data_IF_134887468930
#
_entry.id   IF_134887468930
#
_cell.length_a   1.000
_cell.length_b   1.000
_cell.length_c   1.000
_cell.angle_alpha   90.00
_cell.angle_beta   90.00
_cell.angle_gamma   90.00
#
_symmetry.space_group_name_H-M   'P 1'
#
loop_
_entity.id
_entity.type
_entity.pdbx_description
1 polymer ?
#
# COMPACT_ATOMS: atom_id res chain seq x y z
N UNK A 1 -17.57 -5.49 -14.20
CA UNK A 1 -16.77 -6.11 -13.17
C UNK A 1 -15.23 -5.92 -13.95
N UNK A 2 -14.16 -6.43 -13.50
CA UNK A 2 -13.12 -5.96 -13.83
C UNK A 2 -12.23 -7.30 -15.00
N UNK A 3 -12.56 -6.37 -16.23
CA UNK A 3 -12.11 -7.39 -17.08
C UNK A 3 -10.28 -8.13 -17.11
N UNK A 4 -9.65 -6.79 -16.49
CA UNK A 4 -8.13 -7.79 -16.25
C UNK A 4 -8.36 -8.44 -15.24
N UNK A 5 -8.96 -8.77 -14.18
CA UNK A 5 -9.06 -9.97 -13.59
C UNK A 5 -9.58 -11.16 -14.22
N UNK A 6 -10.35 -11.31 -14.77
CA UNK A 6 -11.10 -11.78 -15.65
C UNK A 6 -9.91 -12.51 -16.67
N UNK A 7 -9.35 -11.51 -17.61
CA UNK A 7 -8.77 -12.35 -18.43
C UNK A 7 -7.50 -12.87 -17.61
N UNK A 8 -6.62 -12.40 -16.59
CA UNK A 8 -5.81 -13.32 -15.54
C UNK A 8 -6.38 -14.92 -15.35
N UNK A 9 -7.08 -15.15 -14.76
CA UNK A 9 -8.08 -15.86 -14.32
C UNK A 9 -8.34 -16.85 -15.61
N UNK A 10 -8.40 -16.56 -16.63
CA UNK A 10 -8.57 -17.38 -17.81
C UNK A 10 -7.14 -18.31 -18.40
N UNK A 11 -6.60 -16.72 -18.95
CA UNK A 11 -4.99 -16.78 -19.36
C UNK A 11 -4.02 -18.36 -18.65
N UNK A 12 -3.98 -17.88 -17.26
CA UNK A 12 -3.35 -18.80 -16.11
C UNK A 12 -4.00 -20.17 -15.54
N UNK A 13 -5.51 -20.22 -16.11
CA UNK A 13 -6.13 -21.14 -15.36
C UNK A 13 -6.18 -20.91 -13.78
N UNK A 14 -5.91 -20.03 -13.41
CA UNK A 14 -5.82 -20.24 -11.86
C UNK A 14 -6.75 -20.60 -11.13
N UNK A 15 -7.02 -20.92 -9.97
CA UNK A 15 -7.47 -22.21 -9.38
C UNK A 15 -7.23 -21.94 -7.77
N UNK A 16 -8.15 -22.14 -6.50
CA UNK A 16 -7.59 -21.66 -5.35
C UNK A 16 -6.63 -22.87 -5.07
N UNK A 17 -6.09 -23.84 -5.41
CA UNK A 17 -5.29 -24.73 -5.62
C UNK A 17 -3.90 -23.90 -6.03
N UNK A 18 -3.56 -22.72 -6.85
CA UNK A 18 -2.37 -22.35 -7.14
C UNK A 18 -1.68 -21.86 -6.29
N UNK A 19 -0.51 -21.73 -6.08
CA UNK A 19 0.33 -21.71 -4.86
C UNK A 19 0.08 -20.27 -5.16
N UNK A 20 0.32 -19.52 -3.44
CA UNK A 20 0.70 -18.07 -3.63
C UNK A 20 2.03 -17.81 -4.11
N UNK A 21 3.03 -18.61 -4.16
CA UNK A 21 4.35 -18.81 -4.77
C UNK A 21 4.32 -18.13 -6.40
N UNK A 22 3.36 -18.91 -7.02
CA UNK A 22 3.18 -18.74 -8.14
C UNK A 22 2.34 -17.31 -8.51
N UNK A 23 1.74 -17.07 -7.83
CA UNK A 23 0.76 -16.02 -7.92
C UNK A 23 1.62 -14.87 -7.89
N UNK A 24 2.63 -15.05 -6.84
CA UNK A 24 3.58 -13.75 -6.76
C UNK A 24 4.48 -13.14 -7.70
N UNK A 25 4.46 -14.10 -8.65
CA UNK A 25 5.24 -13.67 -10.10
C UNK A 25 4.49 -12.74 -10.61
N UNK A 26 3.34 -12.59 -11.19
CA UNK A 26 2.60 -11.81 -11.89
C UNK A 26 1.57 -10.96 -11.02
N UNK A 27 2.04 -10.44 -9.65
CA UNK A 27 2.03 -8.93 -8.95
C UNK A 27 2.58 -7.67 -9.98
N UNK A 28 3.57 -8.01 -10.13
CA UNK A 28 3.89 -6.44 -11.25
C UNK A 28 3.41 -6.35 -12.33
N UNK A 29 2.42 -7.68 -13.08
CA UNK A 29 2.09 -7.17 -14.31
C UNK A 29 0.90 -6.82 -14.47
N UNK A 30 -0.18 -7.65 -12.88
CA UNK A 30 -1.14 -7.30 -12.26
C UNK A 30 -1.33 -5.69 -12.22
N UNK A 31 -0.43 -5.13 -11.29
CA UNK A 31 0.09 -3.88 -11.27
C UNK A 31 -0.01 -2.78 -12.15
N UNK A 32 0.57 -3.27 -13.26
CA UNK A 32 0.92 -2.25 -14.20
C UNK A 32 -0.47 -1.93 -15.22
N UNK A 33 -0.96 -3.98 -15.02
CA UNK A 33 -2.37 -3.17 -16.30
C UNK A 33 -3.57 -2.79 -15.25
N UNK A 34 -3.66 -2.62 -14.26
CA UNK A 34 -4.50 -1.95 -13.44
C UNK A 34 -3.97 0.05 -12.68
N UNK A 35 -2.84 0.05 -13.40
CA UNK A 35 -2.27 1.22 -13.52
C UNK A 35 -2.10 2.24 -12.46
N UNK A 36 -2.58 1.34 -11.15
CA UNK A 36 -2.37 1.59 -9.38
C UNK A 36 -3.25 2.33 -9.50
N UNK A 37 -4.38 2.85 -10.09
CA UNK A 37 -5.71 3.06 -9.72
C UNK A 37 -6.51 2.34 -8.70
N UNK A 38 -6.86 3.19 -7.28
CA UNK A 38 -7.13 2.39 -6.00
C UNK A 38 -8.70 2.21 -6.52
N UNK A 39 -9.76 2.46 -7.19
CA UNK A 39 -10.60 1.84 -7.56
C UNK A 39 -10.73 0.74 -8.31
N UNK A 40 -9.85 0.74 -9.23
CA UNK A 40 -9.63 -0.54 -9.94
C UNK A 40 -9.10 -1.81 -9.62
N UNK A 41 -8.25 -1.18 -8.45
CA UNK A 41 -7.68 -2.59 -7.91
C UNK A 41 -8.38 -2.96 -6.85
N UNK A 42 -9.34 -2.26 -6.41
CA UNK A 42 -10.31 -2.62 -5.25
C UNK A 42 -11.29 -3.72 -5.64
N UNK A 43 -11.97 -3.27 -6.89
CA UNK A 43 -12.72 -3.86 -8.10
C UNK A 43 -12.05 -4.94 -8.85
N UNK A 44 -10.75 -5.34 -8.82
CA UNK A 44 -10.10 -6.15 -9.25
C UNK A 44 -9.67 -7.08 -8.48
N UNK A 45 -9.59 -7.02 -7.13
CA UNK A 45 -9.56 -7.89 -5.60
C UNK A 45 -11.00 -8.30 -5.77
N UNK A 46 -12.34 -7.71 -5.71
CA UNK A 46 -13.65 -8.56 -4.93
C UNK A 46 -13.39 -9.40 -6.38
N UNK A 47 -13.42 -9.00 -7.90
CA UNK A 47 -13.49 -10.07 -8.81
C UNK A 47 -12.62 -11.37 -9.01
N UNK A 48 -11.30 -11.50 -8.20
CA UNK A 48 -10.40 -12.01 -8.56
C UNK A 48 -10.91 -13.34 -7.00
N UNK A 49 -11.88 -12.79 -6.16
CA UNK A 49 -12.50 -13.44 -4.83
C UNK A 49 -13.98 -13.95 -5.44
N UNK A 50 -14.62 -13.82 -6.21
CA UNK A 50 -15.68 -14.22 -7.25
C UNK A 50 -15.17 -15.10 -7.83
N UNK A 51 -13.80 -15.21 -8.65
CA UNK A 51 -13.72 -16.08 -9.31
C UNK A 51 -13.10 -17.36 -8.80
N UNK A 52 -12.80 -17.56 -7.23
CA UNK A 52 -11.78 -18.19 -6.51
C UNK A 52 -11.05 -18.28 -6.36
N UNK A 53 -10.07 -17.32 -5.90
CA UNK A 53 -9.15 -16.96 -5.38
C UNK A 53 -9.76 -16.73 -3.68
N UNK A 54 -8.83 -16.92 -2.88
CA UNK A 54 -8.95 -16.74 -1.14
C UNK A 54 -8.18 -15.30 -1.23
N UNK A 55 -8.91 -14.95 -0.02
CA UNK A 55 -7.80 -13.68 0.48
C UNK A 55 -7.07 -13.16 0.35
N UNK A 56 -6.05 -13.95 0.97
CA UNK A 56 -4.55 -14.39 0.56
C UNK A 56 -3.45 -14.31 -0.50
N UNK A 57 -4.23 -15.02 -1.47
CA UNK A 57 -4.08 -15.16 -2.54
C UNK A 57 -3.83 -14.00 -3.81
N UNK A 58 -5.34 -13.00 -3.34
CA UNK A 58 -5.99 -11.91 -3.97
C UNK A 58 -5.05 -11.07 -3.18
N UNK A 59 -4.61 -10.87 -1.72
CA UNK A 59 -3.56 -9.74 -1.39
C UNK A 59 -2.05 -9.99 -1.85
N UNK A 60 -1.31 -11.31 -2.24
CA UNK A 60 -0.54 -11.39 -2.93
C UNK A 60 -0.56 -10.58 -3.96
N UNK A 61 -1.52 -11.15 -5.21
CA UNK A 61 -1.43 -10.17 -6.40
C UNK A 61 -1.62 -9.00 -6.33
N UNK A 62 -2.26 -8.44 -5.58
CA UNK A 62 -3.12 -7.16 -5.91
C UNK A 62 -2.35 -6.55 -4.43
N UNK A 63 -1.46 -6.28 -3.49
CA UNK A 63 -1.05 -5.86 -2.54
C UNK A 63 -1.61 -4.65 -1.82
N UNK A 64 -2.22 -4.35 -0.67
CA UNK A 64 -2.27 -2.99 -0.39
C UNK A 64 -1.62 -1.93 -0.55
N UNK A 65 -0.21 -1.90 -0.70
CA UNK A 65 0.86 -0.80 -1.05
C UNK A 65 0.99 -1.52 -2.72
N UNK A 66 1.30 -0.77 -4.05
CA UNK A 66 2.19 -0.71 -4.85
C UNK A 66 3.19 -1.48 -4.70
N UNK A 67 3.94 -2.47 -4.60
CA UNK A 67 5.83 -3.15 -5.11
C UNK A 67 5.78 -1.66 -6.05
N UNK A 68 6.46 -0.05 -5.51
CA UNK A 68 7.14 0.79 -6.38
C UNK A 68 6.90 1.83 -5.92
N UNK A 69 6.15 2.25 -5.14
CA UNK A 69 6.19 3.62 -4.26
C UNK A 69 6.44 3.85 -2.84
N UNK A 70 7.84 3.17 -2.66
CA UNK A 70 8.38 3.92 -1.64
C UNK A 70 7.85 5.40 -2.02
N UNK A 71 7.20 6.19 -1.24
CA UNK A 71 7.26 7.26 -1.30
C UNK A 71 8.29 8.01 -0.35
N UNK A 72 9.33 8.83 -1.00
CA UNK A 72 10.51 8.88 -0.40
C UNK A 72 10.31 9.54 0.82
N UNK A 73 9.15 10.10 1.48
CA UNK A 73 8.79 9.92 3.04
C UNK A 73 8.44 9.02 3.76
N UNK A 74 8.27 7.80 3.40
CA UNK A 74 8.09 6.80 4.45
C UNK A 74 9.84 6.30 4.58
N UNK A 75 10.45 5.87 4.04
CA UNK A 75 11.79 5.70 4.20
C UNK A 75 12.24 7.12 5.29
N UNK A 76 12.12 8.37 5.01
CA UNK A 76 12.60 8.73 6.17
C UNK A 76 12.28 8.51 7.33
N UNK A 77 10.86 8.04 7.60
CA UNK A 77 10.73 7.40 9.38
C UNK A 77 11.05 6.30 9.45
N UNK A 78 11.12 5.16 8.55
CA UNK A 78 12.02 4.36 8.71
C UNK A 78 13.65 4.18 8.74
N UNK A 79 14.22 5.35 8.52
CA UNK A 79 15.38 5.66 8.65
C UNK A 79 15.36 6.22 10.01
N UNK A 80 14.95 7.03 10.58
CA UNK A 80 14.85 7.45 11.86
C UNK A 80 14.70 6.66 12.71
N UNK A 81 13.78 5.84 12.66
CA UNK A 81 13.58 4.06 13.64
C UNK A 81 14.62 3.81 13.52
N UNK A 82 15.45 3.32 12.20
CA UNK A 82 16.76 2.36 12.54
C UNK A 82 18.19 3.28 13.13
N UNK A 83 18.12 4.61 12.94
CA UNK A 83 19.05 5.86 13.34
C UNK A 83 18.46 5.89 15.12
N UNK A 84 17.64 5.59 15.73
CA UNK A 84 17.03 5.71 16.84
C UNK A 84 17.66 4.49 17.82
N UNK A 85 17.50 3.60 17.04
CA UNK A 85 17.84 1.75 17.54
C UNK A 85 19.72 1.81 17.61
N UNK A 86 20.03 2.38 16.33
CA UNK A 86 21.71 2.22 16.44
C UNK A 86 22.46 2.98 17.31
N UNK A 87 21.73 4.03 17.67
CA UNK A 87 22.61 5.25 18.13
C UNK A 87 21.95 5.17 19.67
N UNK A 88 21.01 4.24 20.16
CA UNK A 88 20.70 4.06 21.28
C UNK A 88 20.15 5.59 22.15
N UNK A 89 19.23 6.01 21.07
CA UNK A 89 19.51 7.34 21.98
C UNK A 89 18.50 7.97 23.23
N UNK A 90 18.69 8.84 24.08
CA UNK A 90 18.03 8.78 25.01
C UNK A 90 16.40 9.54 25.07
N UNK A 91 15.68 9.11 26.38
CA UNK A 91 14.30 9.41 25.80
C UNK A 91 14.36 11.40 25.45
N UNK A 92 14.66 11.72 25.93
CA UNK A 92 14.68 13.47 25.01
C UNK A 92 15.03 13.92 24.23
N UNK A 93 15.97 12.89 23.83
CA UNK A 93 16.59 13.26 22.06
C UNK A 93 15.73 12.58 21.36
N UNK A 94 14.87 11.40 21.75
CA UNK A 94 13.75 10.90 20.69
C UNK A 94 12.37 12.07 21.12
N UNK A 95 12.30 12.28 22.13
CA UNK A 95 11.19 13.61 22.05
C UNK A 95 11.19 14.79 21.19
N UNK A 96 12.45 15.27 21.13
CA UNK A 96 12.99 16.12 20.42
C UNK A 96 12.59 15.83 18.89
N UNK A 97 13.14 14.70 18.43
CA UNK A 97 12.95 14.15 17.12
C UNK A 97 11.46 14.15 17.13
N UNK A 98 10.60 13.70 17.89
CA UNK A 98 9.10 13.41 17.26
C UNK A 98 8.43 14.88 17.23
N UNK A 99 9.21 15.96 18.37
CA UNK A 99 8.75 17.07 18.03
C UNK A 99 8.55 17.93 16.84
N UNK A 100 9.59 17.54 16.05
CA UNK A 100 10.68 18.43 15.52
C UNK A 100 9.88 17.41 13.93
N UNK A 101 9.55 16.18 13.92
CA UNK A 101 8.74 15.44 12.73
C UNK A 101 7.41 16.02 12.81
N UNK A 102 6.79 16.18 14.09
CA UNK A 102 5.49 16.53 13.55
C UNK A 102 5.13 18.24 13.76
N UNK A 103 6.34 19.56 14.00
CA UNK A 103 6.02 20.08 13.44
C UNK A 103 6.70 20.67 11.84
N UNK A 104 7.43 19.57 10.77
CA UNK A 104 7.99 19.78 9.77
C UNK A 104 6.87 19.25 8.78
N UNK A 105 6.11 19.38 9.12
CA UNK A 105 4.77 18.68 8.13
C UNK A 105 4.04 20.29 7.56
N UNK A 106 4.36 20.34 6.41
CA UNK A 106 3.53 21.88 5.92
C UNK A 106 1.74 21.47 5.97
N UNK A 107 1.38 22.25 6.61
CA UNK A 107 -0.08 22.39 6.90
C UNK A 107 -0.80 22.37 6.06
N UNK A 108 -1.35 20.97 5.43
CA UNK A 108 -2.11 21.34 3.97
C UNK A 108 -3.86 21.61 4.30
N UNK A 109 -3.74 21.54 5.43
CA UNK A 109 -5.06 21.76 6.26
C UNK A 109 -5.53 22.91 7.09
N UNK A 110 -4.71 23.60 6.95
CA UNK A 110 -5.14 25.15 7.93
C UNK A 110 -6.11 26.48 7.05
N UNK A 111 -6.61 25.86 5.40
CA UNK A 111 -6.66 26.87 5.06
C UNK A 111 -8.37 26.71 4.44
N UNK A 112 -8.76 25.87 5.34
CA UNK A 112 -10.69 25.74 4.88
C UNK A 112 -11.51 25.37 6.23
N UNK A 113 -11.23 25.41 7.17
CA UNK A 113 -12.15 25.31 8.35
C UNK A 113 -12.64 26.58 8.63
N UNK A 114 -13.64 27.38 8.15
CA UNK A 114 -14.29 28.35 8.90
C UNK A 114 -15.44 27.67 9.53
N UNK A 115 -15.48 26.95 10.38
CA UNK A 115 -16.73 27.10 11.83
C UNK A 115 -17.26 28.19 11.63
N UNK A 116 -17.96 28.69 11.24
CA UNK A 116 -18.70 30.10 11.57
C UNK A 116 -19.79 29.42 12.88
N UNK A 117 -19.38 29.18 14.04
CA UNK A 117 -20.46 29.61 15.09
C UNK A 117 -21.67 30.63 14.78
N UNK A 118 -22.58 29.82 14.47
CA UNK A 118 -24.16 30.47 14.14
C UNK A 118 -24.87 30.38 15.82
#
# INVERSE_FOLDING_TARGET
MAKVATDFMKRHKWTFETPSSELAQYTEEISKSLKDDRKVRSNAKMRFRVLGLTKEQVEVLIPIRPTGKREEGRDTVDKIAQEIVEKDYPSEKIKQISYDLGSSTPNPVAGSSRLTLL
#
